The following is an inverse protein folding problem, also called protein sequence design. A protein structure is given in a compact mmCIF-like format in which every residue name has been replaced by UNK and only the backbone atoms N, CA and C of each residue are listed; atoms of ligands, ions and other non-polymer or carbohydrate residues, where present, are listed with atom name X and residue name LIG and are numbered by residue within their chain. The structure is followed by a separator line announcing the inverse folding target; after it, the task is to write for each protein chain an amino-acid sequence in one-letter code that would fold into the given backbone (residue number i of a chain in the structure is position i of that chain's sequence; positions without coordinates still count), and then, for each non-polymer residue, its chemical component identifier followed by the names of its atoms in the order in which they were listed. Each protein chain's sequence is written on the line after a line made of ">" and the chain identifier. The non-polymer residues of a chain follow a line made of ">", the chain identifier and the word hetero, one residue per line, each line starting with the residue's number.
data_IF_222578878630
#
_entry.id   IF_222578878630
#
_cell.length_a   1.000
_cell.length_b   1.000
_cell.length_c   1.000
_cell.angle_alpha   90.00
_cell.angle_beta   90.00
_cell.angle_gamma   90.00
#
_symmetry.space_group_name_H-M   'P 1'
#
loop_
_entity.id
_entity.type
_entity.pdbx_description
1 polymer ?
#
# COMPACT_ATOMS: atom_id res chain seq x y z
N UNK A 1 20.89 1.21 -7.38
CA UNK A 1 20.02 2.21 -8.28
C UNK A 1 20.95 2.92 -9.24
N UNK A 2 22.18 3.67 -9.30
CA UNK A 2 22.67 4.03 -10.36
C UNK A 2 22.86 3.08 -11.31
N UNK A 3 23.74 1.86 -11.40
CA UNK A 3 23.47 0.84 -12.42
C UNK A 3 22.24 0.00 -12.15
N UNK A 4 21.20 0.13 -12.00
CA UNK A 4 20.02 -0.33 -12.14
C UNK A 4 19.89 -1.42 -10.80
N UNK A 5 20.71 -2.14 -9.88
CA UNK A 5 20.63 -2.76 -8.92
C UNK A 5 19.90 -2.68 -8.14
N UNK A 6 19.46 -3.53 -7.40
CA UNK A 6 18.45 -3.20 -6.16
C UNK A 6 20.01 -3.13 -5.00
N UNK A 7 19.09 -2.48 -3.53
CA UNK A 7 20.15 -2.28 -2.41
C UNK A 7 20.48 -3.93 -1.80
N UNK A 8 21.33 -3.65 -1.14
CA UNK A 8 21.80 -5.00 -0.97
C UNK A 8 20.89 -5.66 0.17
N UNK A 9 20.17 -4.74 1.19
CA UNK A 9 19.22 -5.41 1.92
C UNK A 9 17.55 -5.93 1.50
N UNK A 10 17.30 -5.37 -0.06
CA UNK A 10 16.17 -5.55 -0.77
C UNK A 10 16.36 -6.99 -1.23
N UNK A 11 18.24 -6.78 -2.07
CA UNK A 11 18.11 -8.48 -3.01
C UNK A 11 18.52 -9.48 -1.50
N UNK A 12 18.62 -9.35 -0.55
CA UNK A 12 19.24 -10.32 0.45
C UNK A 12 17.84 -10.71 1.13
N UNK A 13 16.72 -9.75 1.42
CA UNK A 13 15.45 -10.12 2.22
C UNK A 13 15.10 -11.46 2.01
N UNK A 14 15.24 -12.25 2.60
CA UNK A 14 14.82 -13.76 2.69
C UNK A 14 12.99 -13.61 2.64
N UNK A 15 12.66 -13.03 3.13
CA UNK A 15 10.94 -12.90 3.10
C UNK A 15 10.36 -12.03 1.48
N UNK A 16 11.35 -11.45 1.08
CA UNK A 16 10.63 -11.12 -0.23
C UNK A 16 9.70 -10.02 0.03
N UNK A 17 9.96 -9.56 0.86
CA UNK A 17 8.86 -8.37 1.06
C UNK A 17 9.25 -6.57 1.04
N UNK A 18 10.61 -6.90 0.19
CA UNK A 18 11.07 -5.17 0.04
C UNK A 18 10.84 -4.74 -1.63
N UNK A 19 9.91 -3.83 -1.37
CA UNK A 19 10.03 -3.47 -3.02
C UNK A 19 11.09 -2.12 -3.50
N UNK A 20 11.20 -2.41 -4.55
CA UNK A 20 12.17 -0.93 -4.64
C UNK A 20 11.21 -0.17 -5.96
N UNK A 21 10.74 0.77 -6.07
CA UNK A 21 10.07 1.30 -7.34
C UNK A 21 10.54 3.04 -7.50
N UNK A 22 10.46 3.41 -8.67
CA UNK A 22 10.84 5.13 -8.77
C UNK A 22 8.99 5.87 -8.10
N UNK A 23 9.29 7.18 -7.69
CA UNK A 23 8.37 8.03 -7.37
C UNK A 23 8.83 8.96 -8.06
N UNK A 24 7.71 9.59 -8.42
CA UNK A 24 7.73 11.15 -9.19
C UNK A 24 7.06 12.46 -8.23
N UNK A 25 8.02 13.03 -7.82
CA UNK A 25 7.31 13.73 -6.99
C UNK A 25 7.85 15.85 -6.92
N UNK A 26 6.61 16.70 -6.58
CA UNK A 26 6.92 17.52 -7.01
C UNK A 26 7.75 18.18 -5.72
N UNK A 27 9.30 18.80 -5.86
CA UNK A 27 9.70 19.59 -4.81
C UNK A 27 9.14 20.45 -4.05
N UNK A 28 9.02 21.42 -5.15
CA UNK A 28 7.90 22.56 -4.64
C UNK A 28 7.00 22.59 -3.90
N UNK A 29 6.07 21.80 -2.88
CA UNK A 29 5.10 21.29 -2.62
C UNK A 29 5.85 20.80 -1.25
N UNK A 30 6.53 20.54 -0.88
CA UNK A 30 7.64 19.08 0.27
C UNK A 30 7.23 20.48 1.77
N UNK A 31 7.58 21.20 1.69
CA UNK A 31 7.47 22.68 2.78
C UNK A 31 5.69 22.35 3.62
N UNK A 32 5.10 22.98 1.92
CA UNK A 32 3.32 23.04 2.46
C UNK A 32 2.95 21.82 2.84
N UNK A 33 3.65 20.21 2.18
CA UNK A 33 3.09 19.44 2.85
C UNK A 33 3.46 19.04 4.45
N UNK A 34 4.80 19.22 4.94
CA UNK A 34 5.31 18.93 5.87
C UNK A 34 5.37 20.11 6.84
N UNK A 35 4.76 20.92 6.19
CA UNK A 35 3.65 22.18 7.54
C UNK A 35 2.49 22.09 7.86
N UNK A 36 1.75 21.38 7.16
CA UNK A 36 0.35 21.05 7.62
C UNK A 36 -0.05 20.94 9.17
N UNK A 37 -1.02 21.49 9.10
CA UNK A 37 -1.79 21.80 10.69
C UNK A 37 -1.62 20.57 11.51
N UNK A 38 -2.37 19.31 11.10
CA UNK A 38 -3.04 18.54 11.92
C UNK A 38 -1.89 17.24 11.21
N UNK A 39 -1.49 16.92 12.29
CA UNK A 39 -0.43 15.67 11.68
C UNK A 39 -0.93 14.59 11.19
N UNK A 40 -2.28 14.28 11.43
CA UNK A 40 -3.51 13.28 11.04
C UNK A 40 -3.55 13.61 9.49
N UNK A 41 -2.88 14.94 8.78
CA UNK A 41 -3.24 14.94 7.38
C UNK A 41 -2.04 15.02 6.38
N UNK A 42 -0.56 14.33 7.59
CA UNK A 42 0.45 14.31 6.84
C UNK A 42 0.87 13.52 5.76
N UNK A 43 0.11 12.13 5.90
CA UNK A 43 0.28 10.89 5.48
C UNK A 43 -0.44 11.38 3.62
N UNK A 44 -1.69 12.11 3.74
CA UNK A 44 -2.14 12.56 2.77
C UNK A 44 -1.44 13.69 1.59
N UNK A 45 -1.06 14.92 2.81
CA UNK A 45 -0.36 15.58 2.02
C UNK A 45 1.24 15.20 1.30
N UNK A 46 1.49 13.69 2.16
CA UNK A 46 2.86 13.25 1.15
C UNK A 46 2.05 12.71 -0.03
N UNK A 47 1.26 12.15 0.11
CA UNK A 47 0.66 11.63 -1.41
C UNK A 47 0.33 12.42 -2.33
N UNK A 48 -0.21 13.64 -1.72
CA UNK A 48 -0.54 14.47 -2.82
C UNK A 48 0.89 15.74 -3.28
N UNK A 49 1.78 15.30 -2.44
CA UNK A 49 3.49 15.61 -2.88
C UNK A 49 3.56 14.04 -4.27
N UNK A 50 3.27 13.14 -4.42
CA UNK A 50 3.33 12.51 -5.14
C UNK A 50 2.58 12.31 -6.93
N UNK A 51 3.77 12.25 -7.71
CA UNK A 51 2.97 12.41 -9.07
C UNK A 51 2.54 11.59 -10.33
N UNK A 52 1.65 11.30 -11.08
CA UNK A 52 1.03 10.23 -11.87
C UNK A 52 2.29 9.97 -12.67
N UNK A 53 2.67 9.30 -12.36
CA UNK A 53 3.95 8.69 -13.93
C UNK A 53 3.10 8.76 -15.33
N UNK A 54 1.98 8.28 -15.18
CA UNK A 54 1.35 8.10 -16.59
C UNK A 54 0.76 9.16 -17.25
N UNK A 55 0.66 10.47 -16.62
CA UNK A 55 0.20 11.75 -16.68
C UNK A 55 1.23 12.20 -17.98
N UNK A 56 0.22 12.45 -18.83
CA UNK A 56 0.79 13.09 -20.27
C UNK A 56 1.66 14.44 -19.38
N UNK A 57 1.38 15.35 -19.21
CA UNK A 57 1.54 16.59 -18.40
C UNK A 57 2.96 16.60 -17.51
N UNK A 58 2.60 15.67 -16.50
CA UNK A 58 3.90 14.63 -15.23
C UNK A 58 4.83 14.77 -16.42
N UNK A 59 4.59 13.66 -17.48
CA UNK A 59 5.82 13.17 -18.43
C UNK A 59 6.45 14.09 -19.03
N UNK A 60 5.55 15.19 -19.61
CA UNK A 60 6.24 16.23 -20.44
C UNK A 60 7.32 17.42 -19.37
N UNK A 61 6.68 17.62 -18.29
CA UNK A 61 7.39 17.93 -17.67
C UNK A 61 8.66 17.75 -16.88
N UNK A 62 8.66 16.49 -16.49
CA UNK A 62 9.65 15.58 -16.12
C UNK A 62 10.60 15.41 -17.19
N UNK A 63 10.32 15.27 -18.24
CA UNK A 63 11.47 15.30 -19.69
C UNK A 63 12.30 16.54 -19.61
N UNK A 64 11.64 17.84 -19.14
CA UNK A 64 11.59 19.49 -19.65
C UNK A 64 12.89 19.47 -18.34
N UNK A 65 12.43 18.64 -17.14
CA UNK A 65 13.86 19.11 -15.72
C UNK A 65 14.67 18.42 -16.11
N UNK A 66 14.99 17.38 -17.22
CA UNK A 66 15.90 16.42 -17.25
C UNK A 66 15.60 14.89 -16.61
N UNK A 67 14.42 14.92 -15.94
CA UNK A 67 14.55 13.32 -15.57
C UNK A 67 14.59 12.53 -17.27
N UNK A 68 15.74 11.61 -16.69
CA UNK A 68 15.82 10.57 -18.26
C UNK A 68 14.24 9.26 -18.29
N UNK A 69 14.54 9.42 -19.59
CA UNK A 69 13.18 8.53 -20.09
C UNK A 69 13.05 7.50 -19.46
N UNK A 70 14.20 6.12 -19.20
CA UNK A 70 13.92 5.34 -18.51
C UNK A 70 13.80 5.07 -16.86
N UNK A 71 13.65 6.34 -16.79
CA UNK A 71 13.30 7.00 -15.17
C UNK A 71 11.83 7.01 -14.99
N UNK A 72 11.46 7.48 -16.04
CA UNK A 72 10.11 7.66 -16.05
C UNK A 72 9.32 6.17 -16.40
N UNK A 73 9.82 5.54 -16.92
CA UNK A 73 9.41 3.79 -17.54
C UNK A 73 9.31 3.13 -16.70
N UNK A 74 10.43 3.61 -15.42
CA UNK A 74 10.43 2.90 -14.16
C UNK A 74 9.30 3.27 -13.36
N UNK A 75 9.07 4.62 -13.26
CA UNK A 75 7.43 4.79 -12.26
C UNK A 75 6.26 4.32 -12.87
N UNK A 76 6.01 4.62 -14.05
CA UNK A 76 5.11 3.62 -14.70
C UNK A 76 5.32 2.48 -14.60
N UNK A 77 5.64 2.09 -14.14
CA UNK A 77 5.88 0.16 -13.39
C UNK A 77 6.20 0.24 -12.12
N UNK A 78 6.21 1.22 -11.25
CA UNK A 78 6.48 0.69 -9.89
C UNK A 78 5.66 0.25 -9.25
N UNK A 79 6.35 -0.70 -8.39
CA UNK A 79 5.34 -1.91 -7.64
C UNK A 79 5.28 -0.76 -6.29
N UNK A 80 6.26 0.56 -5.74
CA UNK A 80 6.27 1.24 -4.73
C UNK A 80 5.15 2.29 -5.07
N UNK A 81 4.73 3.23 -6.22
CA UNK A 81 3.47 3.71 -6.63
C UNK A 81 2.48 2.71 -6.46
N UNK A 82 2.46 1.63 -7.13
CA UNK A 82 0.92 0.97 -7.22
C UNK A 82 1.24 0.54 -5.50
N UNK A 83 1.54 0.33 -4.57
CA UNK A 83 1.36 -0.11 -3.31
C UNK A 83 0.88 0.86 -2.84
N UNK A 84 1.21 2.34 -2.68
CA UNK A 84 1.25 3.68 -1.87
C UNK A 84 -0.17 4.29 -2.67
N UNK A 85 -0.09 4.27 -3.75
CA UNK A 85 -0.78 5.20 -4.11
C UNK A 85 -2.44 4.75 -4.83
N UNK A 86 -2.43 3.34 -5.87
CA UNK A 86 -2.97 2.94 -6.73
C UNK A 86 -4.06 1.81 -5.42
N UNK A 87 -3.44 0.94 -4.90
CA UNK A 87 -3.81 -0.28 -3.95
C UNK A 87 -3.98 0.49 -2.44
N UNK A 88 -3.50 1.83 -2.07
CA UNK A 88 -3.30 2.77 -0.56
C UNK A 88 -2.77 1.37 0.05
N UNK A 89 -2.17 0.39 0.18
CA UNK A 89 -1.03 -0.64 1.36
C UNK A 89 -0.73 -0.38 2.01
N UNK A 90 0.41 0.67 0.93
CA UNK A 90 1.98 1.16 2.11
C UNK A 90 1.51 2.86 2.56
N UNK A 91 1.81 2.66 3.66
CA UNK A 91 1.88 3.73 4.58
C UNK A 91 3.24 4.54 5.35
N UNK A 92 3.30 5.80 5.11
CA UNK A 92 4.22 6.44 6.01
C UNK A 92 5.16 5.48 7.36
N UNK A 93 5.96 5.30 7.31
CA UNK A 93 6.49 5.26 9.02
C UNK A 93 6.66 6.52 9.58
N UNK A 94 5.64 7.06 10.91
CA UNK A 94 6.03 7.98 11.38
C UNK A 94 6.03 9.21 11.03
N UNK A 95 4.43 9.76 9.76
CA UNK A 95 4.69 10.92 9.19
C UNK A 95 4.65 12.04 9.94
N UNK A 96 3.80 12.28 11.26
CA UNK A 96 4.43 13.34 12.44
C UNK A 96 5.42 13.53 12.50
N UNK A 97 6.64 12.56 12.09
CA UNK A 97 7.62 14.07 11.96
C UNK A 97 8.06 14.95 11.04
N UNK A 98 7.13 14.88 10.44
CA UNK A 98 7.23 15.60 9.28
C UNK A 98 8.13 15.50 8.75
N UNK A 99 9.05 14.39 8.36
CA UNK A 99 10.24 14.15 7.61
C UNK A 99 9.59 13.71 5.89
N UNK A 100 8.47 13.50 6.20
CA UNK A 100 8.12 13.15 4.36
C UNK A 100 9.03 11.44 3.87
N UNK A 101 8.66 10.62 4.96
CA UNK A 101 9.53 9.47 4.80
C UNK A 101 9.44 8.70 3.44
N UNK A 102 10.65 7.81 2.76
CA UNK A 102 10.07 7.12 1.44
C UNK A 102 10.49 6.00 1.71
N UNK A 103 10.21 5.13 3.03
CA UNK A 103 10.35 3.89 2.85
C UNK A 103 8.92 4.02 3.64
N UNK A 104 7.94 2.89 3.06
CA UNK A 104 6.75 2.88 3.49
C UNK A 104 6.57 1.36 3.41
N UNK A 105 5.54 0.98 4.93
CA UNK A 105 4.99 -0.16 4.84
C UNK A 105 3.80 -0.55 4.96
N UNK A 106 3.55 -2.03 4.85
CA UNK A 106 2.29 -2.46 4.49
C UNK A 106 1.94 -3.40 5.95
N UNK A 107 0.52 -2.97 6.38
CA UNK A 107 0.23 -3.29 7.95
C UNK A 107 0.27 -4.66 8.04
N UNK A 108 0.91 -5.53 9.14
CA UNK A 108 0.35 -6.78 8.99
C UNK A 108 -0.51 -7.15 9.22
N UNK A 109 -1.08 -8.15 8.52
CA UNK A 109 -2.42 -9.55 9.17
C UNK A 109 -1.94 -10.03 10.17
N UNK A 110 -2.74 -10.32 11.52
CA UNK A 110 -2.56 -10.93 12.23
C UNK A 110 -3.63 -12.43 12.56
N UNK A 111 -3.15 -13.28 13.48
CA UNK A 111 -4.31 -13.85 13.66
C UNK A 111 -5.72 -13.55 14.28
N UNK A 112 -6.89 -14.14 14.14
CA UNK A 112 -8.31 -13.38 15.20
C UNK A 112 -8.19 -13.87 16.33
N UNK A 113 -8.10 -12.86 16.95
CA UNK A 113 -8.56 -13.26 18.87
C UNK A 113 -9.27 -13.36 19.07
N UNK A 114 -10.29 -14.32 18.74
CA UNK A 114 -11.51 -15.05 19.36
C UNK A 114 -11.41 -16.73 18.22
N UNK A 115 -10.60 -16.72 17.50
CA UNK A 115 -10.39 -18.24 16.30
C UNK A 115 -10.12 -19.24 17.32
N UNK A 116 -8.86 -18.76 18.45
CA UNK A 116 -8.69 -20.07 19.44
C UNK A 116 -9.52 -20.48 20.41
N UNK A 117 -10.43 -19.66 20.43
CA UNK A 117 -10.91 -19.72 22.58
C UNK A 117 -12.77 -20.02 22.03
N UNK A 118 -13.14 -19.73 21.30
CA UNK A 118 -14.56 -19.66 20.74
C UNK A 118 -15.45 -20.87 20.16
N UNK A 119 -14.71 -21.74 19.11
CA UNK A 119 -15.30 -22.74 18.15
C UNK A 119 -16.46 -21.99 17.40
N UNK A 120 -15.76 -20.84 17.05
CA UNK A 120 -17.45 -19.72 15.84
C UNK A 120 -16.81 -19.29 15.16
N UNK A 121 -17.53 -19.06 14.00
CA UNK A 121 -16.99 -18.11 12.81
C UNK A 121 -17.52 -17.02 13.81
N UNK A 122 -16.12 -15.83 13.06
CA UNK A 122 -16.94 -14.13 13.82
C UNK A 122 -18.19 -13.66 13.11
N UNK A 123 -18.82 -13.22 13.90
CA UNK A 123 -19.95 -12.51 13.04
C UNK A 123 -19.45 -11.50 12.19
N UNK A 124 -19.34 -11.22 11.09
CA UNK A 124 -19.25 -9.96 10.46
C UNK A 124 -20.40 -9.81 9.47
N UNK A 125 -21.19 -8.30 9.51
CA UNK A 125 -22.36 -8.07 8.88
C UNK A 125 -21.80 -7.89 6.81
N UNK A 126 -20.26 -8.22 7.09
CA UNK A 126 -19.68 -8.44 5.56
C UNK A 126 -19.18 -9.75 5.10
N UNK A 127 -18.55 -9.47 4.17
CA UNK A 127 -18.02 -10.95 3.61
C UNK A 127 -16.68 -11.53 3.91
N UNK A 128 -16.19 -10.33 4.69
CA UNK A 128 -14.89 -10.45 5.43
C UNK A 128 -14.49 -10.68 6.86
N UNK A 129 -13.98 -10.91 7.59
CA UNK A 129 -13.65 -11.34 8.69
C UNK A 129 -13.71 -9.87 9.32
N UNK A 130 -14.29 -9.35 10.37
CA UNK A 130 -14.06 -8.07 10.71
C UNK A 130 -12.41 -7.96 11.20
N UNK A 131 -12.06 -6.90 10.63
CA UNK A 131 -10.04 -6.89 11.03
C UNK A 131 -9.99 -5.88 12.30
N UNK A 132 -11.29 -5.60 12.82
CA UNK A 132 -11.27 -5.45 14.42
C UNK A 132 -10.71 -6.46 15.12
N UNK A 133 -11.40 -7.84 14.56
CA UNK A 133 -11.04 -8.84 15.64
C UNK A 133 -9.90 -9.54 15.74
N UNK A 134 -9.03 -9.01 14.62
CA UNK A 134 -7.00 -9.74 14.40
C UNK A 134 -6.72 -8.69 15.86
N UNK A 135 -5.69 -9.87 16.06
CA UNK A 135 -4.98 -9.79 17.91
C UNK A 135 -4.22 -8.67 17.22
N UNK A 136 -3.56 -8.34 16.63
CA UNK A 136 -2.74 -6.41 16.53
C UNK A 136 -3.83 -5.84 16.75
N UNK A 137 -3.65 -4.84 17.81
CA UNK A 137 -4.59 -3.30 17.86
C UNK A 137 -4.44 -2.83 16.72
N UNK A 138 -5.31 -2.36 16.10
CA UNK A 138 -5.52 -1.26 15.19
C UNK A 138 -4.63 -0.28 15.44
N UNK A 139 -5.12 0.72 16.80
CA UNK A 139 -4.80 1.55 16.90
C UNK A 139 -3.09 1.56 17.41
N UNK A 140 -2.21 0.45 17.38
CA UNK A 140 -1.00 0.16 17.88
C UNK A 140 -0.43 0.68 16.28
N UNK A 141 -0.73 -0.27 15.21
CA UNK A 141 -0.34 0.26 13.63
C UNK A 141 -0.57 1.52 13.11
N UNK A 142 -1.78 2.21 14.01
CA UNK A 142 -1.92 3.86 13.28
C UNK A 142 -0.87 4.41 14.23
N UNK A 143 -0.86 4.21 15.31
CA UNK A 143 0.19 5.53 16.18
C UNK A 143 1.78 5.30 15.35
N UNK A 144 1.84 4.28 14.45
CA UNK A 144 3.21 4.22 13.77
C UNK A 144 3.00 4.61 12.21
N UNK A 145 1.47 4.51 11.65
CA UNK A 145 1.43 4.37 10.12
C UNK A 145 0.89 5.76 9.83
N UNK A 146 0.21 6.38 10.58
CA UNK A 146 -0.77 6.93 10.48
C UNK A 146 -1.24 8.23 11.79
N UNK A 147 0.24 8.35 11.78
CA UNK A 147 -0.08 9.67 13.37
C UNK A 147 -1.61 9.33 14.22
N UNK A 148 -1.60 7.96 14.47
CA UNK A 148 -2.76 7.47 15.39
C UNK A 148 -4.63 7.79 14.43
N UNK A 149 -4.00 7.84 13.25
CA UNK A 149 -5.48 7.48 12.49
C UNK A 149 -5.83 5.99 12.11
N UNK A 150 -6.72 5.41 12.71
CA UNK A 150 -6.78 3.97 11.87
C UNK A 150 -7.38 3.78 10.47
N UNK A 151 -7.72 4.82 10.06
CA UNK A 151 -8.72 4.99 8.62
C UNK A 151 -7.79 4.45 7.82
N UNK A 152 -6.33 4.80 7.42
CA UNK A 152 -5.64 4.19 6.46
C UNK A 152 -5.49 2.35 6.95
N UNK A 153 -5.17 2.40 8.37
CA UNK A 153 -4.29 1.20 8.22
C UNK A 153 -5.62 -0.15 7.63
N UNK A 154 -7.07 0.04 8.34
CA UNK A 154 -8.40 -0.71 8.31
C UNK A 154 -8.70 -0.77 6.79
N UNK A 155 -8.42 0.31 5.89
CA UNK A 155 -8.07 0.29 4.91
C UNK A 155 -7.44 -0.49 4.08
N UNK A 156 -6.33 -0.30 4.27
CA UNK A 156 -5.27 -1.43 3.95
C UNK A 156 -4.87 -3.18 4.47
N UNK A 157 -5.42 -3.31 5.67
CA UNK A 157 -5.94 -4.56 5.84
C UNK A 157 -7.06 -5.50 5.26
N UNK A 158 -8.19 -4.62 4.91
CA UNK A 158 -9.57 -4.97 4.34
C UNK A 158 -9.09 -5.28 3.14
N UNK A 159 -8.09 -4.62 2.41
CA UNK A 159 -8.06 -4.59 1.07
C UNK A 159 -7.02 -6.16 0.55
N UNK A 160 -6.10 -6.04 1.78
CA UNK A 160 -5.47 -7.88 1.49
C UNK A 160 -6.43 -8.93 2.13
N UNK A 161 -6.97 -8.50 2.76
CA UNK A 161 -8.31 -9.49 3.41
C UNK A 161 -8.95 -9.90 1.88
N UNK A 162 -9.56 -9.11 1.31
CA UNK A 162 -10.54 -9.26 0.09
C UNK A 162 -9.88 -10.13 -0.77
N UNK A 163 -8.12 -9.80 -1.72
CA UNK A 163 -7.51 -10.16 -2.14
C UNK A 163 -7.78 -12.00 -1.40
N UNK A 164 -6.99 -11.96 -0.34
CA UNK A 164 -6.96 -13.66 0.09
C UNK A 164 -8.37 -14.21 -0.06
N UNK A 165 -10.07 -13.50 0.00
CA UNK A 165 -10.75 -13.88 -0.42
C UNK A 165 -11.18 -14.51 -1.33
N UNK A 166 -10.76 -13.45 -2.57
CA UNK A 166 -11.08 -13.58 -3.55
C UNK A 166 -10.20 -14.61 -4.20
N UNK A 167 -9.01 -15.23 -4.09
CA UNK A 167 -8.13 -15.96 -4.73
C UNK A 167 -8.29 -17.11 -4.20
N UNK A 168 -9.21 -17.01 -2.46
CA UNK A 168 -9.80 -18.40 -2.27
C UNK A 168 -10.86 -18.85 -2.96
N UNK A 169 -11.70 -18.03 -3.57
CA UNK A 169 -13.07 -18.23 -4.01
C UNK A 169 -12.74 -18.92 -5.47
N UNK A 170 -11.44 -18.95 -6.27
CA UNK A 170 -11.12 -19.20 -7.57
C UNK A 170 -10.43 -19.76 -7.53
N UNK A 171 -9.71 -20.28 -6.24
CA UNK A 171 -8.40 -21.85 -6.51
C UNK A 171 -9.55 -22.90 -5.45
N UNK A 172 -10.34 -22.40 -4.72
CA UNK A 172 -10.57 -23.68 -3.50
C UNK A 172 -12.05 -23.61 -4.19
N UNK A 173 -12.95 -22.97 -4.29
CA UNK A 173 -14.43 -22.79 -4.41
C UNK A 173 -14.15 -22.95 -5.49
N UNK A 174 -14.08 -22.85 -6.88
CA UNK A 174 -13.93 -22.74 -8.62
C UNK A 174 -14.97 -21.50 -8.89
N UNK A 175 -15.16 -20.33 -8.18
CA UNK A 175 -15.92 -19.55 -8.46
C UNK A 175 -15.21 -18.06 -8.40
N UNK A 176 -15.36 -16.99 -9.62
CA UNK A 176 -14.97 -15.98 -8.97
C UNK A 176 -16.28 -15.14 -8.49
N UNK A 177 -15.86 -15.11 -6.70
CA UNK A 177 -16.93 -13.87 -6.18
C UNK A 177 -16.05 -12.60 -5.56
N UNK A 178 -16.66 -11.60 -6.51
CA UNK A 178 -16.18 -10.21 -6.56
C UNK A 178 -16.78 -9.69 -5.27
N UNK A 179 -17.47 -9.94 -4.52
CA UNK A 179 -18.25 -8.98 -3.50
C UNK A 179 -17.11 -8.67 -2.17
N UNK A 180 -16.46 -9.40 -1.95
CA UNK A 180 -15.09 -8.59 -1.36
C UNK A 180 -14.20 -7.90 -1.75
N UNK A 181 -13.77 -7.72 -3.27
CA UNK A 181 -12.93 -6.39 -3.44
C UNK A 181 -14.13 -5.17 -3.96
N UNK A 182 -15.13 -5.87 -4.28
CA UNK A 182 -16.37 -4.62 -4.65
C UNK A 182 -16.46 -4.07 -3.28
N UNK A 183 -16.31 -4.49 -2.03
CA UNK A 183 -16.28 -3.85 -0.81
C UNK A 183 -15.72 -2.92 -0.11
N UNK A 184 -14.44 -2.95 -0.62
CA UNK A 184 -12.58 -2.13 -0.70
C UNK A 184 -12.26 -1.72 -1.45
N UNK A 185 -13.58 -1.12 -3.08
CA UNK A 185 -13.64 -0.50 -3.87
C UNK A 185 -12.40 -0.78 -4.69
N UNK A 186 -11.95 -2.19 -4.86
CA UNK A 186 -11.13 -3.00 -5.96
C UNK A 186 -11.67 -3.25 -6.89
N UNK A 187 -10.83 -3.52 -8.43
CA UNK A 187 -11.47 -4.03 -9.59
C UNK A 187 -10.44 -5.28 -9.51
N UNK A 188 -11.30 -6.34 -10.32
CA UNK A 188 -10.62 -7.75 -10.08
C UNK A 188 -9.18 -7.49 -11.11
N UNK A 189 -9.04 -6.60 -12.15
CA UNK A 189 -7.39 -6.37 -12.50
C UNK A 189 -7.06 -5.87 -11.14
N UNK A 190 -6.81 -5.16 -10.35
CA UNK A 190 -6.36 -4.32 -9.32
C UNK A 190 -5.88 -5.96 -8.62
N UNK A 191 -6.93 -6.64 -8.38
CA UNK A 191 -6.36 -7.50 -7.56
C UNK A 191 -5.64 -8.49 -7.66
N UNK A 192 -5.88 -8.70 -9.18
CA UNK A 192 -5.00 -10.06 -10.35
C UNK A 192 -3.66 -9.10 -10.11
N UNK A 193 -3.15 -8.00 -10.42
CA UNK A 193 -2.20 -7.48 -9.96
C UNK A 193 -1.70 -7.20 -8.97
N UNK A 194 -2.47 -7.06 -7.62
CA UNK A 194 -1.80 -7.03 -6.11
C UNK A 194 -1.58 -8.62 -6.42
N UNK A 195 -2.17 -9.84 -6.50
CA UNK A 195 -1.74 -10.97 -6.32
C UNK A 195 -0.16 -11.28 -6.95
N UNK A 196 -0.45 -10.71 -8.32
CA UNK A 196 1.39 -11.14 -9.17
C UNK A 196 2.51 -10.33 -7.72
N UNK A 197 2.43 -9.27 -7.54
CA UNK A 197 3.36 -8.16 -7.29
C UNK A 197 3.25 -8.84 -5.72
N UNK A 198 2.26 -9.26 -4.94
CA UNK A 198 2.34 -9.35 -3.62
C UNK A 198 2.70 -10.95 -3.07
N UNK A 199 2.28 -11.72 -3.92
CA UNK A 199 1.50 -13.83 -3.78
C UNK A 199 3.03 -14.18 -4.56
N UNK A 200 3.23 -13.96 -5.49
CA UNK A 200 4.13 -15.01 -6.76
C UNK A 200 5.16 -13.66 -6.96
N UNK A 201 5.56 -12.44 -6.51
CA UNK A 201 6.68 -11.28 -6.40
C UNK A 201 7.86 -11.86 -6.84
N UNK A 202 7.75 -12.00 -8.33
CA UNK A 202 8.98 -12.29 -9.17
C UNK A 202 9.91 -10.56 -8.93
N UNK A 203 11.41 -11.64 -9.09
CA UNK A 203 12.28 -10.55 -9.23
C UNK A 203 12.41 -9.30 -10.10
#
# INVERSE_FOLDING_TARGET
>A
IESGQPTVCSETCVGRIRYLGVLLYDADRIEEAASTEHETDLYERQCDVFLNPNDPAVIEEALKQGIPQNVIDAAQRSPVYKMAMDWKLALPLHPEYRTLPMVWYVPPLSPIQSYADAGGLPQSDGVLPAVESLRIPVQYLANMLSAGDTGPVLRALKRMMAMRHYKRSQTVEGVTDTRAIEEVGLTEEQVEEMYRYLAVSDY
#
